data_IF_230307547983
#
_entry.id   IF_230307547983
#
_cell.length_a   1.000
_cell.length_b   1.000
_cell.length_c   1.000
_cell.angle_alpha   90.00
_cell.angle_beta   90.00
_cell.angle_gamma   90.00
#
_symmetry.space_group_name_H-M   'P 1'
#
loop_
_entity.id
_entity.type
_entity.pdbx_description
1 polymer ?
#
# COMPACT_ATOMS: atom_id res chain seq x y z
N UNK A 1 -14.74 7.26 -16.32
CA UNK A 1 -15.30 7.84 -17.48
C UNK A 1 -13.83 8.24 -18.48
N UNK A 2 -12.83 9.24 -17.27
CA UNK A 2 -11.88 9.55 -18.41
C UNK A 2 -10.89 8.16 -18.88
N UNK A 3 -10.72 7.25 -18.09
CA UNK A 3 -10.01 5.91 -18.66
C UNK A 3 -10.62 5.48 -20.03
N UNK A 4 -11.81 5.44 -20.54
CA UNK A 4 -12.20 5.29 -21.37
C UNK A 4 -11.54 6.21 -22.78
N UNK A 5 -11.99 7.82 -22.25
CA UNK A 5 -11.17 8.45 -23.57
C UNK A 5 -9.81 8.44 -23.48
N UNK A 6 -9.11 8.09 -23.33
CA UNK A 6 -7.38 8.10 -23.12
C UNK A 6 -7.22 7.11 -24.70
N UNK A 7 -7.89 6.39 -25.33
CA UNK A 7 -7.46 5.34 -26.41
C UNK A 7 -7.63 7.14 -27.83
N UNK A 8 -9.16 7.45 -27.79
CA UNK A 8 -9.32 8.68 -28.82
C UNK A 8 -8.71 9.93 -28.07
N UNK A 9 -8.02 10.28 -27.44
CA UNK A 9 -7.44 11.62 -26.95
C UNK A 9 -6.41 11.90 -27.66
N UNK A 10 -5.65 13.51 -28.06
CA UNK A 10 -4.77 13.85 -28.80
C UNK A 10 -4.17 13.71 -27.87
N UNK A 11 -2.66 13.93 -28.07
CA UNK A 11 -1.56 14.01 -26.68
C UNK A 11 -1.47 15.75 -26.57
N UNK A 12 -1.82 16.72 -27.32
CA UNK A 12 -1.63 17.89 -26.94
C UNK A 12 -2.86 18.15 -25.63
N UNK A 13 -4.77 17.16 -25.99
CA UNK A 13 -5.28 17.43 -24.88
C UNK A 13 -4.65 16.54 -23.46
N UNK A 14 -4.30 15.68 -23.42
CA UNK A 14 -3.27 15.05 -22.73
C UNK A 14 -2.47 15.67 -22.10
N UNK A 15 -1.66 16.23 -22.26
CA UNK A 15 -0.78 17.40 -21.79
C UNK A 15 -1.40 18.45 -21.06
N UNK A 16 -2.78 18.90 -21.38
CA UNK A 16 -3.33 20.32 -20.79
C UNK A 16 -3.96 19.66 -19.87
N UNK A 17 -4.61 18.61 -19.54
CA UNK A 17 -4.85 17.75 -18.47
C UNK A 17 -4.26 16.89 -17.09
N UNK A 18 -2.85 16.72 -17.66
CA UNK A 18 -2.23 16.27 -16.72
C UNK A 18 -1.63 16.51 -15.69
N UNK A 19 -1.22 18.26 -15.51
CA UNK A 19 -1.54 19.02 -14.23
C UNK A 19 -2.35 18.53 -13.31
N UNK A 20 -3.47 18.84 -13.72
CA UNK A 20 -4.46 18.99 -12.46
C UNK A 20 -4.77 17.10 -12.02
N UNK A 21 -4.76 16.04 -13.25
CA UNK A 21 -4.61 14.63 -12.86
C UNK A 21 -3.20 14.29 -11.74
N UNK A 22 -2.08 14.74 -11.75
CA UNK A 22 -1.46 14.83 -11.16
C UNK A 22 -1.49 15.49 -9.50
N UNK A 23 -2.06 16.17 -9.22
CA UNK A 23 -2.58 16.94 -8.18
C UNK A 23 -3.43 15.52 -7.22
N UNK A 24 -4.22 14.93 -8.15
CA UNK A 24 -5.05 14.02 -7.51
C UNK A 24 -3.99 12.87 -6.63
N UNK A 25 -2.80 12.86 -6.71
CA UNK A 25 -2.00 12.19 -5.81
C UNK A 25 -1.57 12.63 -4.58
N UNK A 26 -2.50 13.93 -3.94
CA UNK A 26 -2.11 14.79 -2.63
C UNK A 26 -3.17 14.56 -2.67
N UNK A 27 -4.29 14.04 -3.04
CA UNK A 27 -5.97 13.24 -2.20
C UNK A 27 -5.60 12.23 -1.40
N UNK A 28 -6.58 12.58 -0.29
CA UNK A 28 -6.79 11.69 0.74
C UNK A 28 -7.51 10.33 0.30
N UNK A 29 -8.32 10.23 -0.73
CA UNK A 29 -9.28 9.03 -1.54
C UNK A 29 -8.05 7.82 -1.83
N UNK A 30 -8.06 7.23 -1.02
CA UNK A 30 -7.11 5.72 -1.97
C UNK A 30 -7.31 5.26 -3.33
N UNK A 31 -9.08 5.87 -3.50
CA UNK A 31 -9.86 5.29 -4.44
C UNK A 31 -9.51 6.44 -5.66
N UNK A 32 -9.56 7.80 -5.13
CA UNK A 32 -8.76 8.50 -6.49
C UNK A 32 -7.98 8.46 -6.86
N UNK A 33 -6.69 7.99 -5.93
CA UNK A 33 -5.31 7.75 -6.33
C UNK A 33 -5.28 7.05 -7.18
N UNK A 34 -6.10 5.57 -6.47
CA UNK A 34 -6.34 4.48 -7.68
C UNK A 34 -6.56 4.94 -8.94
N UNK A 35 -7.39 5.07 -9.26
CA UNK A 35 -7.74 5.57 -10.68
C UNK A 35 -6.96 6.44 -11.25
N UNK A 36 -6.69 7.31 -10.82
CA UNK A 36 -5.22 7.92 -11.07
C UNK A 36 -4.28 7.24 -11.85
N UNK A 37 -3.49 6.21 -10.66
CA UNK A 37 -2.50 5.34 -11.99
C UNK A 37 -2.76 4.50 -12.60
N UNK A 38 -4.37 4.14 -12.80
CA UNK A 38 -4.89 3.14 -14.03
C UNK A 38 -4.99 3.94 -14.88
N UNK A 39 -5.27 5.21 -15.04
CA UNK A 39 -4.45 6.58 -16.49
C UNK A 39 -3.46 6.30 -16.86
N UNK A 40 -2.49 7.02 -15.78
CA UNK A 40 -1.40 6.28 -15.84
C UNK A 40 -0.84 5.44 -16.85
N UNK A 41 -0.85 4.13 -15.97
CA UNK A 41 -0.80 2.98 -16.76
C UNK A 41 -0.94 2.91 -18.08
N UNK A 42 -2.48 3.56 -18.64
CA UNK A 42 -2.57 3.09 -20.18
C UNK A 42 -2.00 4.19 -20.83
N UNK A 43 -1.44 5.73 -20.07
CA UNK A 43 -1.31 6.77 -20.70
C UNK A 43 0.33 6.24 -21.28
N UNK A 44 0.90 5.43 -19.94
CA UNK A 44 2.22 4.99 -20.31
C UNK A 44 2.83 4.15 -21.60
N UNK A 45 1.79 3.07 -21.12
CA UNK A 45 1.80 2.16 -22.94
C UNK A 45 2.01 2.71 -23.91
N UNK A 46 0.24 3.56 -24.43
CA UNK A 46 0.40 4.56 -25.45
C UNK A 46 1.41 4.95 -25.76
N UNK A 47 2.13 5.48 -24.97
CA UNK A 47 2.93 6.57 -25.80
C UNK A 47 4.76 6.15 -25.59
N UNK A 48 5.15 5.11 -24.83
CA UNK A 48 6.33 4.06 -24.32
C UNK A 48 6.98 3.94 -25.68
N UNK A 49 6.73 3.63 -26.91
CA UNK A 49 7.12 3.39 -27.99
C UNK A 49 7.22 4.67 -28.41
N UNK A 50 6.07 5.71 -28.46
CA UNK A 50 6.54 6.74 -29.92
C UNK A 50 7.49 7.72 -29.42
N UNK A 51 7.98 8.10 -30.82
CA UNK A 51 9.31 9.14 -31.38
C UNK A 51 9.02 10.27 -30.58
N UNK A 52 7.69 10.85 -30.82
CA UNK A 52 7.64 12.19 -30.64
C UNK A 52 7.80 13.04 -29.53
N UNK A 53 8.04 14.30 -29.63
CA UNK A 53 8.55 15.20 -28.62
C UNK A 53 8.03 15.10 -27.53
N UNK A 54 6.33 14.89 -27.68
CA UNK A 54 5.01 15.72 -26.97
C UNK A 54 4.86 14.30 -26.25
N UNK A 55 5.18 13.37 -26.78
CA UNK A 55 4.70 12.19 -26.18
C UNK A 55 5.88 11.54 -25.29
N UNK A 56 7.14 11.51 -25.59
CA UNK A 56 7.81 11.37 -24.50
C UNK A 56 7.85 12.46 -23.33
N UNK A 57 7.13 13.68 -23.51
CA UNK A 57 6.45 14.64 -22.00
C UNK A 57 5.69 14.02 -21.22
N UNK A 58 4.69 13.09 -21.85
CA UNK A 58 3.70 12.79 -21.27
C UNK A 58 4.27 11.48 -20.82
N UNK A 59 4.91 10.41 -21.48
CA UNK A 59 5.93 9.22 -21.13
C UNK A 59 6.61 9.76 -19.63
N UNK A 60 7.78 10.45 -19.23
CA UNK A 60 8.17 11.14 -18.56
C UNK A 60 7.35 11.60 -17.45
N UNK A 61 6.53 12.30 -17.51
CA UNK A 61 5.17 12.48 -16.34
C UNK A 61 5.13 11.53 -15.90
N UNK A 62 4.42 10.66 -16.52
CA UNK A 62 3.18 9.15 -16.27
C UNK A 62 4.34 8.68 -15.32
N UNK A 63 5.55 8.44 -15.58
CA UNK A 63 6.88 7.50 -15.53
C UNK A 63 7.22 8.20 -13.76
N UNK A 64 7.64 9.45 -13.80
CA UNK A 64 8.09 10.23 -12.44
C UNK A 64 6.45 10.20 -11.41
N UNK A 65 5.29 10.50 -12.14
CA UNK A 65 4.48 9.58 -11.03
C UNK A 65 4.00 8.69 -10.39
N UNK A 66 4.16 7.42 -11.43
CA UNK A 66 4.14 6.19 -11.18
C UNK A 66 5.78 5.77 -10.12
N UNK A 67 6.08 6.09 -9.98
CA UNK A 67 7.77 5.73 -9.43
C UNK A 67 7.70 6.66 -8.10
N UNK A 68 6.49 7.72 -8.21
CA UNK A 68 5.53 8.10 -6.71
C UNK A 68 5.05 7.06 -6.05
N UNK A 69 4.16 6.70 -6.63
CA UNK A 69 3.15 5.75 -6.23
C UNK A 69 3.65 4.28 -5.85
N UNK A 70 4.97 4.03 -6.02
CA UNK A 70 5.95 3.13 -4.88
C UNK A 70 5.84 3.13 -4.05
N UNK A 71 5.90 4.29 -3.38
CA UNK A 71 6.00 5.05 -1.75
C UNK A 71 4.42 5.04 -1.62
N UNK A 72 3.25 5.29 -2.00
CA UNK A 72 1.83 5.63 -1.84
C UNK A 72 1.67 5.01 -0.43
N UNK A 73 1.11 5.56 0.82
CA UNK A 73 0.88 5.04 1.89
C UNK A 73 -0.11 4.05 1.92
N UNK A 74 -0.59 3.83 0.75
CA UNK A 74 -2.03 2.75 0.71
C UNK A 74 -1.20 1.60 0.18
N UNK A 75 -1.23 0.12 0.84
CA UNK A 75 -0.77 -1.14 0.39
C UNK A 75 -1.56 -2.02 -0.91
N UNK A 76 -2.22 -1.75 -1.10
CA UNK A 76 -2.91 -2.20 -2.40
C UNK A 76 -2.53 -1.24 -3.54
N UNK A 77 -2.18 -0.07 -3.12
CA UNK A 77 -2.15 0.73 -4.26
C UNK A 77 -0.34 0.63 -4.73
N UNK A 78 0.65 0.38 -3.40
CA UNK A 78 1.96 -0.17 -3.73
C UNK A 78 1.97 -1.25 -4.58
N UNK A 79 1.05 -2.40 -4.06
CA UNK A 79 0.65 -3.93 -5.17
C UNK A 79 0.77 -3.61 -6.12
N UNK A 80 -0.53 -2.51 -6.87
CA UNK A 80 -0.71 -2.86 -7.85
C UNK A 80 0.35 -1.86 -8.87
N UNK A 81 0.88 -1.09 -8.62
CA UNK A 81 2.03 -0.22 -9.45
C UNK A 81 3.63 -1.16 -9.07
N UNK A 82 3.44 -2.28 -8.29
CA UNK A 82 4.55 -3.15 -8.21
C UNK A 82 4.78 -4.08 -9.27
N UNK A 83 3.28 -4.84 -9.65
CA UNK A 83 2.59 -5.53 -10.43
C UNK A 83 2.83 -5.02 -11.59
N UNK A 84 2.73 -3.69 -12.06
CA UNK A 84 2.68 -3.32 -13.59
C UNK A 84 4.39 -3.02 -13.79
N UNK A 85 4.96 -2.39 -13.09
CA UNK A 85 7.03 -2.86 -13.42
C UNK A 85 7.27 -3.89 -13.24
N UNK A 86 6.52 -5.51 -12.85
CA UNK A 86 7.26 -6.04 -12.68
C UNK A 86 6.96 -7.30 -14.29
N UNK A 87 6.25 -6.44 -15.10
CA UNK A 87 6.56 -7.09 -16.49
C UNK A 87 7.62 -6.44 -17.29
N UNK A 88 8.07 -8.03 -17.51
CA UNK A 88 9.67 -8.76 -18.34
C UNK A 88 9.87 -7.37 -19.37
N UNK A 89 8.57 -6.41 -20.30
CA UNK A 89 9.18 -5.61 -20.82
C UNK A 89 9.37 -4.44 -20.57
N UNK A 90 9.46 -4.20 -18.86
CA UNK A 90 9.59 -3.30 -18.13
C UNK A 90 11.00 -3.03 -17.45
N UNK A 91 10.61 -3.91 -16.99
CA UNK A 91 12.04 -4.41 -16.16
C UNK A 91 12.40 -6.03 -16.04
N UNK A 92 13.57 -6.11 -16.07
CA UNK A 92 14.00 -7.46 -16.49
C UNK A 92 13.75 -8.52 -15.27
N UNK A 93 13.95 -9.87 -15.74
CA UNK A 93 13.78 -10.69 -14.48
C UNK A 93 15.19 -11.27 -14.16
N UNK A 94 16.20 -11.04 -15.21
CA UNK A 94 17.77 -11.45 -14.50
C UNK A 94 18.17 -11.00 -13.22
N UNK A 95 18.77 -10.79 -12.40
CA UNK A 95 18.93 -9.79 -11.26
C UNK A 95 20.11 -8.80 -11.85
N UNK A 96 21.26 -9.43 -12.30
CA UNK A 96 21.76 -8.37 -12.84
C UNK A 96 21.43 -7.23 -13.91
N UNK A 97 20.55 -7.29 -14.92
CA UNK A 97 19.97 -6.85 -15.53
C UNK A 97 19.16 -6.05 -14.90
N UNK A 98 18.28 -6.08 -14.36
CA UNK A 98 17.05 -6.33 -13.06
C UNK A 98 17.67 -5.15 -12.49
N UNK A 99 18.87 -4.97 -11.87
CA UNK A 99 19.54 -3.90 -11.47
C UNK A 99 20.18 -2.68 -12.10
N UNK A 100 20.85 -2.71 -12.85
CA UNK A 100 21.07 -1.91 -13.95
C UNK A 100 20.15 -0.88 -14.10
N UNK A 101 19.15 -1.76 -14.62
CA UNK A 101 17.32 -1.00 -15.02
C UNK A 101 16.76 -0.35 -14.01
N UNK A 102 17.06 -1.11 -12.41
CA UNK A 102 16.65 0.31 -11.59
C UNK A 102 17.36 1.44 -11.18
N UNK A 103 18.95 1.56 -11.49
CA UNK A 103 19.84 2.23 -11.59
C UNK A 103 19.34 3.56 -12.69
N UNK A 104 19.57 3.07 -13.80
CA UNK A 104 19.61 3.29 -15.02
C UNK A 104 18.20 4.39 -15.79
N UNK A 105 16.66 3.55 -14.96
CA UNK A 105 15.70 3.92 -15.53
C UNK A 105 14.87 3.89 -14.46
N UNK A 106 14.63 3.90 -13.56
CA UNK A 106 13.56 4.14 -12.48
C UNK A 106 14.11 4.93 -11.50
N UNK A 107 15.66 5.25 -11.19
CA UNK A 107 15.95 6.60 -10.85
C UNK A 107 15.35 8.08 -11.23
N UNK A 108 14.59 8.71 -10.37
CA UNK A 108 14.51 10.16 -10.29
C UNK A 108 14.50 11.10 -9.38
N UNK A 109 15.14 11.81 -9.46
CA UNK A 109 15.69 13.10 -8.40
C UNK A 109 13.98 13.50 -7.89
N UNK A 110 13.24 13.23 -8.19
CA UNK A 110 11.59 13.71 -7.85
C UNK A 110 11.54 12.84 -6.34
N UNK A 111 12.11 11.47 -7.17
CA UNK A 111 11.59 10.27 -5.41
C UNK A 111 13.06 9.37 -4.80
N UNK A 112 14.16 10.78 -4.77
CA UNK A 112 15.29 10.49 -4.46
C UNK A 112 15.02 9.62 -2.99
N UNK A 113 14.39 10.68 -2.18
CA UNK A 113 14.00 9.82 -0.87
C UNK A 113 13.28 8.51 -0.38
N UNK A 114 12.37 7.93 -1.52
CA UNK A 114 11.93 7.17 -1.93
C UNK A 114 12.80 5.91 -2.36
N UNK A 115 13.57 6.00 -3.13
CA UNK A 115 14.01 5.72 -4.71
C UNK A 115 14.70 4.23 -3.90
N UNK A 116 15.56 3.77 -2.55
CA UNK A 116 16.07 2.84 -1.95
C UNK A 116 15.56 1.89 -1.59
N UNK A 117 13.83 2.48 -1.09
CA UNK A 117 12.92 1.68 -0.36
C UNK A 117 12.47 1.27 -1.47
N UNK A 118 11.46 1.41 -2.66
CA UNK A 118 10.68 0.83 -4.12
C UNK A 118 12.05 -0.05 -4.74
N UNK A 119 13.15 0.35 -4.52
CA UNK A 119 14.39 -0.28 -5.31
C UNK A 119 14.91 -1.50 -5.14
N UNK A 120 14.51 -1.90 -3.58
CA UNK A 120 15.11 -2.57 -2.75
C UNK A 120 13.71 -3.65 -2.58
N UNK A 121 12.42 -3.26 -2.76
CA UNK A 121 11.90 -4.37 -2.73
C UNK A 121 11.60 -4.60 -4.18
N UNK A 122 11.75 -3.52 -5.48
CA UNK A 122 11.36 -4.63 -6.30
C UNK A 122 12.96 -5.54 -6.83
N UNK A 123 13.74 -5.37 -6.17
CA UNK A 123 15.10 -6.16 -6.73
C UNK A 123 14.63 -7.61 -5.90
N UNK A 124 14.27 -7.02 -4.11
CA UNK A 124 13.78 -8.65 -3.52
C UNK A 124 12.77 -9.25 -3.56
N UNK A 125 11.76 -8.73 -4.00
CA UNK A 125 10.40 -9.19 -4.56
C UNK A 125 10.44 -10.53 -5.20
N UNK A 126 11.78 -10.45 -6.27
CA UNK A 126 12.09 -11.69 -7.34
C UNK A 126 12.67 -12.24 -6.51
N UNK A 127 12.94 -12.77 -5.56
CA UNK A 127 13.79 -13.60 -4.68
C UNK A 127 12.34 -14.51 -4.27
N UNK A 128 11.30 -13.80 -3.84
CA UNK A 128 9.80 -14.94 -3.89
C UNK A 128 9.69 -15.78 -4.92
N UNK A 129 10.27 -15.86 -5.98
CA UNK A 129 9.43 -16.39 -7.00
C UNK A 129 10.57 -17.82 -7.37
N UNK A 130 11.96 -17.28 -6.67
CA UNK A 130 12.70 -19.07 -6.15
C UNK A 130 12.37 -20.30 -5.94
N UNK A 131 12.54 -20.94 -6.16
CA UNK A 131 11.82 -22.48 -6.17
C UNK A 131 12.40 -22.79 -4.73
N UNK A 132 13.46 -22.02 -3.66
CA UNK A 132 14.27 -22.15 -2.53
C UNK A 132 13.62 -21.02 -1.48
N UNK A 133 12.54 -20.32 -2.09
CA UNK A 133 11.99 -19.45 -1.08
C UNK A 133 11.34 -19.47 0.20
N UNK A 134 11.24 -20.86 0.41
CA UNK A 134 10.35 -21.46 1.36
C UNK A 134 11.42 -22.69 2.01
N UNK A 135 12.62 -22.74 1.08
CA UNK A 135 13.55 -23.50 1.54
C UNK A 135 14.58 -22.95 3.48
N UNK A 136 14.20 -23.68 3.60
CA UNK A 136 14.97 -23.32 5.21
C UNK A 136 16.43 -23.15 4.69
N UNK A 137 17.58 -22.35 5.39
CA UNK A 137 18.54 -22.31 4.92
C UNK A 137 19.33 -23.53 5.51
N UNK A 138 19.35 -23.96 6.78
CA UNK A 138 19.59 -24.83 7.53
C UNK A 138 18.60 -26.38 7.41
N UNK A 139 19.23 -27.09 7.48
CA UNK A 139 18.25 -28.38 7.31
C UNK A 139 18.38 -29.21 8.57
N UNK A 140 19.23 -28.80 9.76
CA UNK A 140 19.42 -29.31 11.02
C UNK A 140 19.00 -28.21 11.96
N UNK A 141 17.87 -28.66 13.00
CA UNK A 141 18.35 -27.06 13.84
C UNK A 141 19.80 -27.77 15.32
N UNK A 142 19.82 -26.67 15.63
CA UNK A 142 20.99 -26.20 16.95
C UNK A 142 21.17 -27.82 17.90
N UNK A 143 19.58 -27.73 18.47
CA UNK A 143 19.57 -29.06 19.51
C UNK A 143 18.41 -29.50 19.38
N UNK A 144 17.67 -30.12 19.86
CA UNK A 144 16.57 -30.89 19.64
C UNK A 144 15.77 -30.67 20.94
N UNK A 145 14.75 -29.25 20.32
CA UNK A 145 14.01 -28.47 20.93
C UNK A 145 12.84 -28.43 20.38
N UNK A 146 12.03 -28.16 21.33
CA UNK A 146 10.69 -27.96 20.14
C UNK A 146 10.12 -26.66 20.67
N UNK A 147 10.00 -26.17 19.00
CA UNK A 147 9.81 -24.88 18.92
C UNK A 147 8.32 -24.25 18.96
N UNK A 148 7.62 -23.69 19.70
CA UNK A 148 6.46 -23.44 19.17
C UNK A 148 6.02 -21.99 18.61
N UNK A 149 5.42 -21.77 17.98
CA UNK A 149 4.61 -20.43 17.42
C UNK A 149 4.40 -19.31 18.33
N UNK A 150 5.27 -18.34 18.46
CA UNK A 150 4.75 -17.08 18.72
C UNK A 150 4.81 -15.88 18.32
N UNK A 151 3.25 -15.55 18.27
CA UNK A 151 2.60 -14.59 18.28
C UNK A 151 2.98 -13.65 18.57
N UNK A 152 3.46 -12.81 17.75
CA UNK A 152 3.84 -11.05 18.21
C UNK A 152 2.28 -10.43 18.18
N UNK A 153 2.18 -9.47 19.46
CA UNK A 153 1.31 -8.77 19.79
C UNK A 153 1.56 -7.23 18.84
N UNK A 154 0.84 -6.70 18.10
CA UNK A 154 1.67 -5.60 17.98
C UNK A 154 0.59 -4.42 17.95
N UNK A 155 -0.45 -4.22 18.98
CA UNK A 155 -1.34 -3.38 19.32
C UNK A 155 -0.49 -2.26 20.36
N UNK A 156 0.01 -1.32 20.27
CA UNK A 156 0.62 -0.50 21.16
C UNK A 156 -0.04 0.18 22.57
N UNK A 157 -1.68 0.01 22.53
CA UNK A 157 -2.51 0.06 24.23
C UNK A 157 -2.37 -1.13 24.86
N UNK A 158 -1.84 -2.71 24.39
CA UNK A 158 -1.59 -3.79 25.35
C UNK A 158 -0.35 -3.31 25.92
N UNK A 159 1.10 -2.97 25.21
CA UNK A 159 2.35 -2.45 25.29
C UNK A 159 2.13 -1.38 26.30
N UNK A 160 1.10 -0.84 26.94
CA UNK A 160 0.94 0.68 27.54
C UNK A 160 -0.12 0.27 29.24
N UNK A 161 -0.39 -1.38 28.91
CA UNK A 161 -1.40 -1.61 30.37
C UNK A 161 -0.83 -1.39 31.62
N UNK A 162 0.50 -1.30 32.11
CA UNK A 162 1.10 -0.89 33.12
C UNK A 162 0.97 0.73 33.26
N UNK A 163 0.93 1.55 32.43
CA UNK A 163 1.07 2.67 32.54
C UNK A 163 -0.52 3.69 32.21
N UNK A 164 -1.72 2.41 32.60
CA UNK A 164 -3.09 2.94 32.34
C UNK A 164 -3.64 3.31 33.67
N UNK A 165 -4.24 4.15 34.32
CA UNK A 165 -4.85 4.28 35.74
C UNK A 165 -6.15 3.15 35.94
N UNK A 166 -5.79 2.45 36.73
CA UNK A 166 -6.48 1.27 37.65
C UNK A 166 -7.96 1.47 36.99
N UNK A 167 -8.69 2.71 36.84
CA UNK A 167 -10.19 3.12 36.71
C UNK A 167 -10.48 2.43 34.96
N UNK A 168 -9.55 2.39 34.42
CA UNK A 168 -9.74 2.43 32.66
C UNK A 168 -10.09 1.24 32.35
N UNK A 169 -9.65 0.27 33.16
CA UNK A 169 -9.83 -1.79 33.06
C UNK A 169 -11.34 -1.80 32.63
N UNK A 170 -11.95 -1.29 33.78
CA UNK A 170 -13.94 -1.31 33.47
C UNK A 170 -14.53 -0.98 31.83
N UNK A 171 -13.77 -0.04 31.38
CA UNK A 171 -14.30 0.62 30.20
C UNK A 171 -13.82 -0.35 29.28
N UNK A 172 -12.83 -0.82 29.00
CA UNK A 172 -11.90 -2.34 28.33
C UNK A 172 -12.83 -3.52 28.33
N UNK A 173 -12.92 -4.08 29.30
CA UNK A 173 -14.24 -5.06 29.55
C UNK A 173 -14.94 -5.51 28.86
N UNK A 174 -15.62 -4.22 28.62
CA UNK A 174 -17.34 -4.10 27.81
C UNK A 174 -16.81 -4.25 26.60
N UNK A 175 -15.44 -3.91 25.72
CA UNK A 175 -15.55 -4.21 24.02
C UNK A 175 -14.54 -5.03 23.96
N UNK A 176 -14.16 -5.96 24.44
CA UNK A 176 -13.65 -7.14 24.49
C UNK A 176 -14.34 -8.58 24.58
N UNK A 177 -15.65 -8.25 24.19
CA UNK A 177 -16.76 -9.74 24.84
C UNK A 177 -17.13 -9.77 22.91
N UNK A 178 -16.69 -9.05 21.80
CA UNK A 178 -16.67 -9.17 20.48
C UNK A 178 -16.04 -10.53 19.88
N UNK A 179 -15.52 -11.41 20.19
CA UNK A 179 -14.99 -12.53 20.24
C UNK A 179 -15.59 -13.95 20.41
N UNK A 180 -16.67 -13.73 19.66
CA UNK A 180 -17.04 -15.26 19.50
C UNK A 180 -16.61 -16.52 19.02
N UNK A 181 -16.66 -17.32 19.40
CA UNK A 181 -16.25 -18.89 19.14
C UNK A 181 -16.84 -19.26 18.56
N UNK A 182 -17.03 -19.80 17.21
CA UNK A 182 -18.13 -20.32 16.03
C UNK A 182 -18.51 -21.72 16.61
N UNK A 183 -19.76 -20.89 16.37
CA UNK A 183 -20.98 -22.04 17.03
C UNK A 183 -22.30 -21.70 16.32
N UNK A 184 -23.47 -22.55 15.50
CA UNK A 184 -24.58 -22.10 14.92
C UNK A 184 -25.46 -21.74 15.31
N UNK A 185 -26.08 -20.72 14.85
CA UNK A 185 -27.58 -20.33 15.06
C UNK A 185 -27.93 -18.87 14.37
N UNK A 186 -29.05 -18.77 14.28
CA UNK A 186 -30.44 -17.72 14.00
C UNK A 186 -29.92 -15.88 14.51
N UNK A 187 -30.55 -15.59 13.54
CA UNK A 187 -30.61 -14.10 13.31
C UNK A 187 -31.79 -13.49 14.40
N UNK A 188 -31.11 -12.09 14.52
CA UNK A 188 -31.83 -10.62 15.05
C UNK A 188 -31.47 -9.75 15.45
N UNK A 189 -31.83 -8.83 14.33
CA UNK A 189 -31.67 -7.35 14.50
C UNK A 189 -31.45 -6.27 15.83
N UNK A 190 -31.10 -5.53 16.46
CA UNK A 190 -31.64 -4.57 16.53
C UNK A 190 -30.44 -3.01 17.04
N UNK A 191 -31.39 -1.99 16.42
CA UNK A 191 -30.75 -0.20 16.57
C UNK A 191 -30.15 -0.49 18.11
N UNK A 192 -29.67 0.99 17.84
CA UNK A 192 -29.75 1.73 18.97
C UNK A 192 -28.74 2.41 20.15
N UNK A 193 -28.72 3.26 19.67
CA UNK A 193 -26.93 3.77 21.32
C UNK A 193 -27.87 3.79 22.36
N UNK A 194 -26.85 3.85 23.62
CA UNK A 194 -26.81 3.96 24.74
C UNK A 194 -25.63 5.59 24.92
N UNK A 195 -26.23 6.60 24.68
CA UNK A 195 -25.89 7.85 25.77
C UNK A 195 -26.13 7.49 27.40
N UNK A 196 -24.86 7.75 28.38
CA UNK A 196 -25.57 8.17 29.42
C UNK A 196 -24.83 9.03 30.52
N UNK A 197 -25.38 9.53 31.09
CA UNK A 197 -25.50 11.18 31.59
C UNK A 197 -24.58 10.92 32.91
N UNK A 198 -24.24 12.38 33.56
CA UNK A 198 -23.20 12.56 34.35
C UNK A 198 -24.12 13.13 35.11
N UNK A 199 -24.48 12.29 36.63
CA UNK A 199 -25.15 12.88 38.23
C UNK A 199 -24.08 14.29 38.68
N UNK A 200 -24.11 15.04 38.93
CA UNK A 200 -23.25 16.07 40.13
C UNK A 200 -24.28 16.09 41.16
N UNK A 201 -23.61 15.55 42.39
CA UNK A 201 -24.43 15.65 43.70
C UNK A 201 -23.67 16.78 44.39
N UNK A 202 -24.15 18.16 44.44
CA UNK A 202 -24.04 19.63 44.81
C UNK A 202 -24.69 19.09 46.33
N UNK A 203 -24.52 18.65 47.57
CA UNK A 203 -24.93 18.83 48.77
C UNK A 203 -24.42 20.40 49.17
N UNK A 204 -25.69 21.35 49.52
CA UNK A 204 -25.65 22.19 50.85
C UNK A 204 -26.55 21.97 51.67
N UNK A 205 -25.81 21.74 52.71
CA UNK A 205 -26.95 22.39 54.37
C UNK A 205 -25.61 21.99 55.16
#
# INVERSE_FOLDING_TARGET
MLLKLIPSMSCDDVLSILPGIVEIRSQQSSASRQALYKILFALFEKYNESAGAKEKKVCRYAHETLLIGLADPDQEIRLMIDNFWNDEKRLPSGTKDRLIALMQNMYSPITEESFLQYATYLLLERTSHSPDYKRKIFEHPLSQCNFQAYTIQTSWRKQHVAMSPLFTETASSSLSSSFVVEGPSKSFGAEEGLVKATQQNVEIS
#
